data_IF_053799252648
#
_entry.id   IF_053799252648
#
_cell.length_a   1.000
_cell.length_b   1.000
_cell.length_c   1.000
_cell.angle_alpha   90.00
_cell.angle_beta   90.00
_cell.angle_gamma   90.00
#
_symmetry.space_group_name_H-M   'P 1'
#
loop_
_entity.id
_entity.type
_entity.pdbx_description
1 polymer ?
#
# COMPACT_ATOMS: atom_id res chain seq x y z
N UNK A 1 4.33 -2.94 19.22
CA UNK A 1 3.84 -3.46 17.89
C UNK A 1 2.52 -2.84 17.77
N UNK A 2 2.54 -2.78 15.66
CA UNK A 2 1.16 -2.16 15.37
C UNK A 2 0.97 -3.14 14.05
N UNK A 3 -0.39 -3.75 14.09
CA UNK A 3 -1.08 -4.86 13.79
C UNK A 3 -2.24 -3.69 12.55
N UNK A 4 -1.81 -3.84 11.15
CA UNK A 4 -2.74 -3.23 9.93
C UNK A 4 -3.73 -4.33 10.44
N UNK A 5 -4.62 -4.01 10.87
CA UNK A 5 -6.20 -4.91 10.29
C UNK A 5 -7.44 -4.35 9.16
N UNK A 6 -6.93 -5.12 7.96
CA UNK A 6 -8.27 -4.97 6.66
C UNK A 6 -9.51 -5.51 7.23
N UNK A 7 -10.82 -4.76 7.10
CA UNK A 7 -12.28 -5.47 7.33
C UNK A 7 -12.89 -5.31 6.36
N UNK A 8 -13.33 -6.41 6.03
CA UNK A 8 -13.96 -6.39 4.69
C UNK A 8 -15.58 -6.78 4.88
N UNK A 9 -16.48 -5.55 4.86
CA UNK A 9 -18.19 -5.93 4.95
C UNK A 9 -18.75 -5.82 3.43
N UNK A 10 -18.77 -6.85 3.38
CA UNK A 10 -19.24 -6.97 1.11
C UNK A 10 -18.48 -6.52 0.76
N UNK A 11 -18.78 -5.60 -0.28
CA UNK A 11 -18.21 -4.03 -1.30
C UNK A 11 -17.20 -3.06 -0.14
N UNK A 12 -17.26 -3.05 1.02
CA UNK A 12 -16.44 -1.75 2.18
C UNK A 12 -15.27 -2.71 2.54
N UNK A 13 -14.16 -2.10 2.44
CA UNK A 13 -13.12 -2.59 3.37
C UNK A 13 -12.34 -1.40 4.00
N UNK A 14 -12.38 -1.52 4.93
CA UNK A 14 -11.91 -0.69 6.16
C UNK A 14 -10.54 -0.56 6.58
N UNK A 15 -9.37 -0.05 6.37
CA UNK A 15 -8.28 -0.49 7.07
C UNK A 15 -7.80 0.49 8.44
N UNK A 16 -7.48 -0.41 9.25
CA UNK A 16 -7.31 0.35 10.75
C UNK A 16 -6.00 -0.27 11.32
N UNK A 17 -5.41 0.42 12.20
CA UNK A 17 -4.11 -0.14 13.06
C UNK A 17 -4.28 -0.15 14.67
N UNK A 18 -4.03 -1.40 14.84
CA UNK A 18 -4.10 -1.75 16.23
C UNK A 18 -2.64 -1.58 17.24
N UNK A 19 -2.58 -0.72 17.94
CA UNK A 19 -1.13 -1.25 19.37
C UNK A 19 -1.29 -2.31 19.90
N UNK A 20 -1.28 -3.13 19.21
CA UNK A 20 -1.30 -5.02 19.61
C UNK A 20 -0.75 -6.06 18.77
N UNK A 21 0.04 -6.65 19.57
CA UNK A 21 0.36 -7.98 18.87
C UNK A 21 -0.30 -8.70 17.60
N UNK A 22 -0.22 -9.39 17.45
CA UNK A 22 -0.83 -10.06 15.68
C UNK A 22 -2.39 -10.72 16.55
N UNK A 23 -1.71 -11.78 17.52
CA UNK A 23 -2.59 -12.78 18.59
C UNK A 23 -3.45 -11.77 19.01
N UNK A 24 -3.50 -10.60 19.84
CA UNK A 24 -4.38 -9.81 20.71
C UNK A 24 -5.58 -9.04 19.62
N UNK A 25 -4.75 -8.72 18.39
CA UNK A 25 -5.45 -7.77 17.29
C UNK A 25 -6.78 -9.08 16.49
N UNK A 26 -6.20 -10.52 16.37
CA UNK A 26 -7.14 -11.42 15.98
C UNK A 26 -7.93 -11.52 16.90
N UNK A 27 -7.93 -11.53 18.02
CA UNK A 27 -8.78 -12.08 19.20
C UNK A 27 -9.93 -10.94 19.45
N UNK A 28 -9.49 -9.81 19.30
CA UNK A 28 -10.26 -8.34 18.76
C UNK A 28 -10.92 -8.43 17.26
N UNK A 29 -10.52 -8.58 16.51
CA UNK A 29 -11.12 -8.78 15.36
C UNK A 29 -12.13 -9.93 15.42
N UNK A 30 -11.92 -10.96 15.98
CA UNK A 30 -12.95 -12.22 16.09
C UNK A 30 -14.31 -12.06 16.81
N UNK A 31 -13.80 -11.03 17.96
CA UNK A 31 -14.69 -10.93 18.79
C UNK A 31 -15.71 -9.22 18.66
N UNK A 32 -15.11 -8.29 17.83
CA UNK A 32 -15.71 -7.27 17.20
C UNK A 32 -16.14 -6.87 16.39
N UNK A 33 -16.12 -7.28 15.32
CA UNK A 33 -15.54 -7.34 13.58
C UNK A 33 -16.56 -8.28 13.21
N UNK A 34 -17.60 -7.82 12.68
CA UNK A 34 -18.09 -8.41 11.57
C UNK A 34 -17.62 -8.84 9.65
N UNK A 35 -17.59 -9.37 9.10
CA UNK A 35 -17.07 -9.80 8.23
C UNK A 35 -15.75 -10.80 8.14
N UNK A 36 -15.34 -10.52 6.70
CA UNK A 36 -13.70 -11.09 6.34
C UNK A 36 -13.14 -9.94 6.88
N UNK A 37 -11.41 -10.48 7.60
CA UNK A 37 -11.25 -9.98 8.44
C UNK A 37 -9.45 -10.06 7.78
N UNK A 38 -8.07 -9.81 7.90
CA UNK A 38 -6.87 -9.57 7.23
C UNK A 38 -5.77 -9.54 8.13
N UNK A 39 -5.00 -9.60 9.30
CA UNK A 39 -4.21 -8.82 10.06
C UNK A 39 -2.88 -9.09 8.97
N UNK A 40 -2.25 -7.53 9.14
CA UNK A 40 -1.00 -7.76 8.64
C UNK A 40 0.09 -7.46 9.79
N UNK A 41 1.03 -8.06 9.68
CA UNK A 41 1.94 -7.71 11.18
C UNK A 41 3.09 -7.34 10.29
N UNK A 42 3.53 -5.74 11.05
CA UNK A 42 4.97 -5.30 10.63
C UNK A 42 5.98 -6.07 10.71
N UNK A 43 6.39 -6.58 9.49
CA UNK A 43 7.76 -7.19 9.14
C UNK A 43 8.99 -6.57 9.61
N UNK A 44 8.93 -4.99 9.27
CA UNK A 44 9.97 -4.38 9.92
C UNK A 44 10.06 -3.17 9.76
N UNK A 45 10.03 -1.78 10.40
CA UNK A 45 10.26 -0.55 10.35
C UNK A 45 11.92 -0.17 9.82
N UNK A 46 11.81 -0.12 8.70
CA UNK A 46 13.33 0.64 7.81
C UNK A 46 12.91 1.84 6.99
N UNK A 47 13.93 2.91 7.66
CA UNK A 47 13.96 4.37 7.14
C UNK A 47 13.59 5.02 8.38
N UNK A 48 13.49 6.31 7.95
CA UNK A 48 13.12 7.45 8.52
C UNK A 48 12.04 8.12 8.94
N UNK A 49 10.90 8.86 9.40
CA UNK A 49 9.92 9.46 9.12
C UNK A 49 10.18 10.95 9.21
N UNK A 50 11.31 11.19 8.77
CA UNK A 50 11.43 12.02 8.43
C UNK A 50 12.79 12.37 7.11
N UNK A 51 12.11 11.77 6.16
CA UNK A 51 12.58 12.09 4.86
C UNK A 51 12.47 13.61 4.66
N UNK A 52 14.25 14.15 4.51
CA UNK A 52 14.55 15.35 3.93
C UNK A 52 14.16 15.76 2.75
N UNK A 53 14.46 14.78 1.73
CA UNK A 53 14.02 14.34 0.64
C UNK A 53 13.59 13.51 -0.08
N UNK A 54 13.01 13.60 -1.27
CA UNK A 54 11.91 12.17 -1.72
C UNK A 54 11.26 13.47 -3.01
N UNK A 55 11.04 12.17 -3.47
CA UNK A 55 9.83 12.34 -5.10
C UNK A 55 8.24 11.43 -4.70
N UNK A 56 7.40 12.56 -4.49
CA UNK A 56 6.48 12.52 -4.27
C UNK A 56 5.56 12.04 -6.11
N UNK A 57 5.49 10.81 -5.82
CA UNK A 57 4.72 9.93 -7.52
C UNK A 57 3.68 9.68 -7.30
N UNK A 58 3.05 10.03 -8.30
CA UNK A 58 1.30 9.56 -8.46
C UNK A 58 1.34 8.76 -9.59
N UNK A 59 0.99 7.09 -9.51
CA UNK A 59 1.03 6.44 -10.29
C UNK A 59 -0.16 5.37 -10.92
N UNK A 60 -0.63 5.37 -11.89
CA UNK A 60 -1.35 4.61 -12.26
C UNK A 60 -1.02 3.55 -13.03
N UNK A 61 -1.51 2.41 -12.13
CA UNK A 61 -1.59 1.11 -12.83
C UNK A 61 -2.89 0.31 -13.35
N UNK A 62 -2.53 -0.36 -14.15
CA UNK A 62 -3.65 -0.80 -15.21
C UNK A 62 -3.35 -2.55 -15.75
N UNK A 63 -4.49 -3.24 -15.97
CA UNK A 63 -4.45 -4.50 -16.02
C UNK A 63 -4.95 -4.33 -17.43
N UNK A 64 -5.28 -5.69 -18.40
CA UNK A 64 -6.18 -5.70 -19.47
C UNK A 64 -7.10 -5.77 -19.63
N UNK A 65 -7.90 -6.36 -18.63
CA UNK A 65 -9.23 -5.89 -18.09
C UNK A 65 -9.67 -4.37 -17.71
N UNK A 66 -8.53 -3.74 -17.93
CA UNK A 66 -9.88 -2.11 -18.04
C UNK A 66 -9.63 -1.60 -16.37
N UNK A 67 -9.31 -2.20 -15.27
CA UNK A 67 -9.10 -1.86 -14.10
C UNK A 67 -8.18 -1.26 -13.68
N UNK A 68 -8.19 0.02 -12.64
CA UNK A 68 -7.14 0.50 -12.58
C UNK A 68 -7.13 1.15 -10.87
N UNK A 69 -5.81 1.08 -11.34
CA UNK A 69 -5.17 1.09 -9.68
C UNK A 69 -4.06 2.66 -9.46
N UNK A 70 -4.91 3.47 -8.51
CA UNK A 70 -3.79 4.91 -8.18
C UNK A 70 -3.06 5.08 -7.32
N UNK A 71 -1.45 4.75 -6.95
CA UNK A 71 -0.61 4.56 -5.94
C UNK A 71 -0.29 6.50 -5.85
N UNK A 72 0.05 6.82 -4.49
CA UNK A 72 0.16 8.13 -4.34
C UNK A 72 1.72 7.59 -3.23
N UNK A 73 3.01 7.70 -3.90
CA UNK A 73 3.86 6.56 -3.13
C UNK A 73 5.36 7.94 -2.83
N UNK A 74 5.77 8.31 -1.68
CA UNK A 74 7.14 8.92 -1.53
C UNK A 74 8.20 7.79 -2.02
N UNK A 75 8.90 8.08 -2.94
CA UNK A 75 10.08 7.60 -3.76
C UNK A 75 11.35 8.16 -3.05
N UNK A 76 12.48 7.47 -3.04
CA UNK A 76 13.68 8.28 -2.65
C UNK A 76 14.27 9.06 -3.83
N UNK A 77 14.91 10.06 -3.39
CA UNK A 77 15.15 11.44 -4.37
C UNK A 77 15.79 10.70 -5.15
N UNK A 78 16.62 9.68 -5.11
CA UNK A 78 17.87 9.21 -6.06
C UNK A 78 16.79 7.90 -7.23
N UNK A 79 16.03 7.67 -7.16
CA UNK A 79 15.41 6.93 -8.07
C UNK A 79 14.05 7.52 -9.10
N UNK A 80 14.64 7.20 -10.45
CA UNK A 80 14.18 7.60 -11.60
C UNK A 80 12.77 6.69 -12.04
N UNK A 81 12.13 7.53 -12.72
CA UNK A 81 10.75 6.84 -13.29
C UNK A 81 10.75 5.90 -14.11
N UNK A 82 11.83 5.52 -14.92
CA UNK A 82 12.32 3.72 -15.32
C UNK A 82 12.35 3.06 -14.20
N UNK A 83 13.16 3.48 -12.81
CA UNK A 83 13.10 2.30 -11.94
C UNK A 83 11.86 2.67 -10.97
N UNK A 84 11.23 3.18 -11.22
CA UNK A 84 10.20 3.12 -10.31
C UNK A 84 8.91 2.02 -11.76
N UNK A 85 8.82 2.31 -12.62
CA UNK A 85 8.37 1.72 -13.88
C UNK A 85 8.79 0.20 -13.98
N UNK A 86 9.71 0.13 -13.86
CA UNK A 86 10.28 -1.45 -13.55
C UNK A 86 10.23 -2.22 -12.39
N UNK A 87 10.49 -1.12 -10.78
CA UNK A 87 9.81 -2.11 -10.13
C UNK A 87 8.26 -2.33 -9.69
N UNK A 88 7.29 -1.73 -10.54
CA UNK A 88 5.99 -1.58 -10.62
C UNK A 88 5.81 -2.61 -11.27
N UNK A 89 6.15 -2.94 -12.79
CA UNK A 89 5.80 -3.58 -13.75
C UNK A 89 5.91 -5.36 -13.12
N UNK A 90 4.50 -6.26 -13.70
CA UNK A 90 4.05 -7.02 -13.14
C UNK A 90 3.65 -7.42 -11.77
N UNK A 91 3.69 -6.30 -10.60
CA UNK A 91 3.13 -6.15 -9.69
C UNK A 91 1.62 -6.61 -10.00
N UNK A 92 1.22 -6.95 -8.55
CA UNK A 92 -0.53 -7.38 -8.58
C UNK A 92 -0.69 -6.90 -7.40
N UNK A 93 -1.71 -5.79 -7.63
CA UNK A 93 -1.95 -4.76 -6.33
C UNK A 93 -3.18 -5.14 -6.01
N UNK A 94 -3.94 -4.97 -5.23
CA UNK A 94 -5.60 -4.77 -4.98
C UNK A 94 -5.98 -5.80 -6.36
N UNK A 95 -5.41 -7.22 -6.93
CA UNK A 95 -5.81 -8.33 -7.70
C UNK A 95 -5.79 -7.08 -9.14
N UNK A 96 -5.24 -6.01 -9.43
CA UNK A 96 -4.75 -5.60 -10.62
C UNK A 96 -3.65 -5.86 -11.25
N UNK A 97 -3.18 -6.35 -11.94
CA UNK A 97 -1.56 -6.53 -12.69
C UNK A 97 -1.48 -4.78 -12.92
N UNK A 98 -0.49 -5.07 -13.15
CA UNK A 98 0.17 -3.94 -13.55
C UNK A 98 0.92 -3.84 -14.94
N UNK A 99 0.31 -4.29 -16.06
CA UNK A 99 0.29 -4.58 -16.67
C UNK A 99 1.02 -3.03 -17.69
N UNK A 100 -0.01 -1.86 -18.00
CA UNK A 100 0.35 -0.71 -18.09
C UNK A 100 0.76 0.46 -16.68
N UNK A 101 1.26 1.23 -17.00
CA UNK A 101 1.91 2.04 -15.90
C UNK A 101 1.65 3.31 -16.49
N UNK A 102 1.57 4.76 -16.01
CA UNK A 102 1.83 5.64 -16.01
C UNK A 102 1.83 6.28 -15.37
N UNK A 103 3.37 7.18 -14.76
CA UNK A 103 3.14 8.03 -13.66
C UNK A 103 2.91 9.13 -14.09
N UNK A 104 1.93 9.63 -13.83
CA UNK A 104 0.86 11.23 -13.72
C UNK A 104 1.46 12.34 -13.37
N UNK A 105 2.61 12.61 -12.46
CA UNK A 105 2.89 13.34 -11.69
C UNK A 105 4.12 12.77 -10.83
N UNK A 106 5.49 13.82 -10.91
CA UNK A 106 6.77 13.10 -10.12
C UNK A 106 7.10 14.69 -9.78
N UNK A 107 7.31 15.24 -8.03
CA UNK A 107 7.58 15.82 -8.05
C UNK A 107 8.57 15.74 -6.64
N UNK A 108 9.96 16.28 -6.68
CA UNK A 108 11.02 16.44 -5.78
C UNK A 108 10.07 17.53 -4.53
N UNK A 109 10.49 16.68 -3.50
CA UNK A 109 9.91 17.26 -1.83
C UNK A 109 10.86 17.32 -1.49
N UNK A 110 11.82 18.74 -0.99
CA UNK A 110 12.96 18.72 -0.11
C UNK A 110 13.14 20.30 0.89
#
# INVERSE_FOLDING_TARGET
MRTMVQNKLGVKTNSFYLPASTTVAQSFCETFLDGEYAGFELTSTTGTDVATSYNQVTVVGSNEAGRKVYLNLAVKATKTEDEIYTALAGLTLNGVRFDNIAITSMRSVG
#
